data_IF_160849912150
#
_entry.id   IF_160849912150
#
_cell.length_a   1.000
_cell.length_b   1.000
_cell.length_c   1.000
_cell.angle_alpha   90.00
_cell.angle_beta   90.00
_cell.angle_gamma   90.00
#
_symmetry.space_group_name_H-M   'P 1'
#
loop_
_entity.id
_entity.type
_entity.pdbx_description
1 polymer ?
#
# COMPACT_ATOMS: atom_id res chain seq x y z
N UNK A 1 -9.78 -9.26 -33.03
CA UNK A 1 -10.33 -9.31 -31.72
C UNK A 1 -10.68 -8.99 -31.17
N UNK A 2 -11.57 -7.71 -30.56
CA UNK A 2 -10.88 -6.75 -29.51
C UNK A 2 -10.44 -7.70 -28.16
N UNK A 3 -9.67 -7.99 -27.57
CA UNK A 3 -9.29 -8.73 -26.37
C UNK A 3 -9.59 -8.12 -25.04
N UNK A 4 -10.66 -8.56 -24.29
CA UNK A 4 -10.70 -7.53 -22.99
C UNK A 4 -9.90 -9.04 -22.11
N UNK A 5 -9.33 -8.41 -20.94
CA UNK A 5 -9.23 -9.01 -20.02
C UNK A 5 -9.80 -8.33 -18.75
N UNK A 6 -10.24 -9.42 -17.74
CA UNK A 6 -10.63 -9.52 -16.29
C UNK A 6 -10.07 -10.36 -15.65
N UNK A 7 -9.59 -9.77 -14.31
CA UNK A 7 -9.17 -10.10 -13.14
C UNK A 7 -10.38 -9.77 -11.92
N UNK A 8 -10.18 -11.04 -10.68
CA UNK A 8 -10.89 -10.78 -9.01
C UNK A 8 -9.67 -11.22 -8.65
N UNK A 9 -9.21 -10.73 -7.77
CA UNK A 9 -8.34 -11.25 -6.46
C UNK A 9 -9.49 -10.52 -5.25
N UNK A 10 -9.29 -11.75 -4.26
CA UNK A 10 -9.64 -11.58 -2.86
C UNK A 10 -8.86 -12.13 -1.89
N UNK A 11 -8.49 -10.84 -1.03
CA UNK A 11 -7.64 -11.67 0.11
C UNK A 11 -8.46 -11.40 1.63
N UNK A 12 -7.61 -11.90 2.68
CA UNK A 12 -8.99 -12.16 3.88
C UNK A 12 -7.66 -11.81 4.24
N UNK A 13 -7.86 -12.07 6.49
CA UNK A 13 -7.22 -12.54 7.23
C UNK A 13 -7.53 -11.43 8.23
N UNK A 14 -6.05 -11.75 9.63
CA UNK A 14 -5.96 -11.07 10.72
C UNK A 14 -5.02 -10.40 10.38
N UNK A 15 -4.45 -8.71 10.75
CA UNK A 15 -3.82 -8.24 11.37
C UNK A 15 -3.76 -6.72 12.50
N UNK A 16 -3.14 -7.09 12.53
CA UNK A 16 -2.86 -5.77 13.91
C UNK A 16 -2.68 -4.33 13.22
N UNK A 17 -3.07 -3.46 14.24
CA UNK A 17 -3.03 -2.14 13.39
C UNK A 17 -1.75 -1.28 13.90
N UNK A 18 -0.74 -1.81 13.71
CA UNK A 18 0.78 -1.64 13.61
C UNK A 18 1.55 -0.27 13.02
N UNK A 19 0.70 -0.99 11.38
CA UNK A 19 1.39 -0.24 10.35
C UNK A 19 0.86 1.28 10.22
N UNK A 20 -0.45 1.60 10.97
CA UNK A 20 -0.81 2.94 11.04
C UNK A 20 -0.77 3.89 12.38
N UNK A 21 -0.10 2.90 13.39
CA UNK A 21 0.07 3.69 14.65
C UNK A 21 2.15 4.44 14.74
N UNK A 22 1.59 4.93 15.43
CA UNK A 22 3.20 5.87 15.43
C UNK A 22 4.20 5.52 16.65
N UNK A 23 5.21 5.17 15.73
CA UNK A 23 5.83 4.13 17.14
C UNK A 23 6.43 5.35 17.86
N UNK A 24 6.12 5.01 19.75
CA UNK A 24 6.75 6.19 20.53
C UNK A 24 8.50 5.43 20.94
N UNK A 25 9.54 6.37 21.00
CA UNK A 25 10.83 5.83 21.03
C UNK A 25 10.73 6.10 22.67
N UNK A 26 11.19 4.86 23.27
CA UNK A 26 11.47 4.03 24.79
C UNK A 26 12.71 4.27 24.84
N UNK A 27 13.22 5.05 25.61
CA UNK A 27 14.50 4.96 26.58
C UNK A 27 14.30 4.73 27.80
N UNK A 28 14.99 3.29 27.66
CA UNK A 28 15.07 2.58 28.87
C UNK A 28 16.92 2.75 29.61
N UNK A 29 16.58 3.81 30.85
CA UNK A 29 18.23 4.00 31.16
C UNK A 29 18.48 3.37 32.51
N UNK A 30 19.40 2.74 32.39
CA UNK A 30 19.86 1.89 33.70
C UNK A 30 20.92 2.28 34.01
N UNK A 31 20.83 2.46 35.60
CA UNK A 31 22.29 3.17 36.14
C UNK A 31 22.51 1.66 36.96
N UNK A 32 24.03 1.63 36.31
CA UNK A 32 24.66 0.66 37.18
C UNK A 32 26.06 1.46 38.25
N UNK A 33 25.52 1.02 39.62
CA UNK A 33 26.63 1.47 40.35
C UNK A 33 27.59 0.25 40.81
N UNK A 34 29.13 0.66 40.22
CA UNK A 34 30.10 -0.36 40.82
C UNK A 34 30.83 -0.13 41.97
N UNK A 35 30.58 -1.12 43.00
CA UNK A 35 30.52 -1.17 44.22
C UNK A 35 31.80 -0.10 44.67
N UNK A 36 33.01 -0.04 43.77
CA UNK A 36 34.11 1.05 44.35
C UNK A 36 33.69 2.58 43.98
N UNK A 37 32.52 3.02 44.43
CA UNK A 37 32.45 4.45 44.35
C UNK A 37 33.01 4.95 42.99
N UNK A 38 33.81 4.80 41.81
CA UNK A 38 33.78 5.35 41.07
C UNK A 38 33.63 5.91 39.67
N UNK A 39 32.24 4.69 39.11
CA UNK A 39 31.80 4.85 37.78
C UNK A 39 30.02 4.76 37.57
N UNK A 40 29.78 5.95 37.56
CA UNK A 40 28.14 5.55 37.23
C UNK A 40 28.09 5.33 35.62
N UNK A 41 27.72 4.04 35.32
CA UNK A 41 27.58 3.95 33.83
C UNK A 41 26.14 3.53 33.39
N UNK A 42 25.81 4.60 32.58
CA UNK A 42 24.66 5.00 32.29
C UNK A 42 24.34 4.09 30.87
N UNK A 43 23.51 2.97 31.27
CA UNK A 43 23.44 2.42 29.85
C UNK A 43 21.78 2.81 29.42
N UNK A 44 21.74 2.99 28.27
CA UNK A 44 20.53 3.59 27.38
C UNK A 44 20.39 2.79 26.58
N UNK A 45 19.33 2.22 26.36
CA UNK A 45 19.00 1.30 25.01
C UNK A 45 17.22 2.07 24.60
N UNK A 46 17.27 2.70 23.26
CA UNK A 46 16.09 2.82 22.39
C UNK A 46 15.66 1.99 21.71
N UNK A 47 14.14 1.71 21.93
CA UNK A 47 13.12 0.89 21.56
C UNK A 47 11.96 1.88 21.18
N UNK A 48 11.45 1.22 19.49
CA UNK A 48 10.51 1.72 19.17
C UNK A 48 8.93 1.12 19.78
N UNK A 49 8.39 1.30 20.48
CA UNK A 49 7.11 0.60 21.04
C UNK A 49 5.60 1.30 20.89
N UNK A 50 4.64 0.61 20.83
CA UNK A 50 3.50 1.52 20.72
C UNK A 50 2.42 1.85 21.71
N UNK A 51 2.21 2.35 21.73
CA UNK A 51 0.83 3.05 22.68
C UNK A 51 -0.03 1.56 23.13
N UNK A 52 -0.14 0.66 24.58
CA UNK A 52 -0.69 -0.27 24.38
C UNK A 52 -2.55 0.09 24.53
N UNK A 53 -2.87 1.55 24.54
CA UNK A 53 -4.26 1.66 24.87
C UNK A 53 -4.67 1.70 23.16
N UNK A 54 -3.69 2.40 22.26
CA UNK A 54 -4.03 2.52 20.67
C UNK A 54 -4.29 1.23 19.51
N UNK A 55 -3.37 -0.05 20.33
CA UNK A 55 -3.47 -0.82 20.05
C UNK A 55 -3.94 -1.96 19.91
N UNK A 56 -4.22 -2.52 18.87
CA UNK A 56 -5.18 -3.33 18.52
C UNK A 56 -4.90 -4.58 17.78
N UNK A 57 -4.84 -5.83 18.29
CA UNK A 57 -4.33 -6.50 17.61
C UNK A 57 -5.85 -8.08 16.56
N UNK A 58 -5.27 -8.48 16.11
CA UNK A 58 -6.49 -9.32 15.62
C UNK A 58 -7.62 -9.07 15.07
N UNK A 59 -7.42 -7.52 14.13
CA UNK A 59 -8.50 -7.30 12.91
C UNK A 59 -8.48 -7.55 11.91
N UNK A 60 -9.31 -8.39 11.95
CA UNK A 60 -10.10 -8.51 10.26
C UNK A 60 -10.46 -7.53 9.74
N UNK A 61 -9.25 -8.26 8.37
CA UNK A 61 -9.18 -7.37 6.96
C UNK A 61 -9.59 -8.24 5.65
N UNK A 62 -10.24 -7.52 4.74
CA UNK A 62 -10.23 -7.92 3.26
C UNK A 62 -10.11 -7.16 2.65
N UNK A 63 -9.54 -7.18 1.58
CA UNK A 63 -9.18 -6.47 0.22
C UNK A 63 -9.78 -7.29 -0.98
N UNK A 64 -10.65 -7.03 -1.98
CA UNK A 64 -10.97 -7.22 -3.04
C UNK A 64 -10.86 -6.20 -4.16
N UNK A 65 -10.02 -7.12 -4.85
CA UNK A 65 -9.29 -6.45 -6.01
C UNK A 65 -10.10 -6.43 -7.61
N UNK A 66 -10.54 -5.54 -8.25
CA UNK A 66 -11.27 -5.85 -9.54
C UNK A 66 -10.04 -5.38 -10.39
N UNK A 67 -10.04 -6.26 -11.93
CA UNK A 67 -9.34 -5.27 -12.83
C UNK A 67 -10.09 -5.59 -13.91
N UNK A 68 -10.25 -4.62 -14.90
CA UNK A 68 -10.79 -4.59 -15.78
C UNK A 68 -9.77 -4.05 -17.13
N UNK A 69 -9.47 -4.71 -18.15
CA UNK A 69 -8.49 -3.82 -19.54
C UNK A 69 -8.78 -4.55 -20.34
N UNK A 70 -8.41 -3.45 -21.61
CA UNK A 70 -8.41 -3.85 -22.92
C UNK A 70 -7.60 -3.20 -23.81
N UNK A 71 -7.20 -3.68 -25.00
CA UNK A 71 -6.38 -3.04 -26.03
C UNK A 71 -7.18 -2.19 -26.68
N UNK A 72 -6.43 -1.11 -26.85
CA UNK A 72 -7.09 -0.17 -27.94
C UNK A 72 -7.16 0.12 -29.43
N UNK A 73 -6.17 -0.58 -29.63
CA UNK A 73 -5.49 -0.59 -31.38
C UNK A 73 -5.94 -2.25 -31.19
N UNK A 74 -5.66 -2.79 -33.07
CA UNK A 74 -5.86 -3.68 -33.31
C UNK A 74 -4.24 -4.85 -33.14
N UNK A 75 -3.28 -4.04 -32.99
CA UNK A 75 -1.78 -4.84 -33.08
C UNK A 75 -1.58 -4.75 -31.23
N UNK A 76 -2.29 -4.75 -30.40
CA UNK A 76 -1.89 -4.76 -28.97
C UNK A 76 -0.73 -4.07 -28.56
N UNK A 77 -0.56 -3.05 -28.75
CA UNK A 77 0.32 -2.25 -28.71
C UNK A 77 -0.23 -1.60 -27.38
N UNK A 78 -0.94 -0.59 -27.26
CA UNK A 78 -1.70 -0.17 -26.62
C UNK A 78 -2.87 -0.77 -25.30
N UNK A 79 -2.56 -0.31 -24.76
CA UNK A 79 -3.85 -1.56 -23.17
C UNK A 79 -4.25 -0.22 -22.31
N UNK A 80 -5.32 -0.41 -21.64
CA UNK A 80 -5.73 0.56 -20.70
C UNK A 80 -6.41 -0.71 -20.19
N UNK A 81 -6.46 -0.06 -18.51
CA UNK A 81 -6.67 -1.17 -17.31
C UNK A 81 -7.53 0.04 -16.40
N UNK A 82 -8.19 -0.25 -15.94
CA UNK A 82 -9.67 0.36 -14.55
C UNK A 82 -8.69 -0.91 -13.67
N UNK A 83 -8.55 -0.36 -12.75
CA UNK A 83 -8.72 -1.08 -11.29
C UNK A 83 -9.26 -0.31 -10.24
N UNK A 84 -9.87 -1.32 -9.37
CA UNK A 84 -10.52 -0.80 -8.08
C UNK A 84 -10.23 -1.86 -6.92
N UNK A 85 -9.94 -1.45 -6.39
CA UNK A 85 -9.58 -2.37 -4.72
C UNK A 85 -10.56 -1.56 -3.46
N UNK A 86 -11.17 -2.40 -3.08
CA UNK A 86 -12.12 -2.15 -2.32
C UNK A 86 -11.53 -2.93 -0.82
N UNK A 87 -11.18 -2.02 0.14
CA UNK A 87 -9.97 -2.53 1.51
C UNK A 87 -11.42 -2.77 2.53
N UNK A 88 -11.52 -3.54 3.49
CA UNK A 88 -12.16 -3.54 4.54
C UNK A 88 -11.10 -3.92 5.73
N UNK A 89 -11.57 -2.72 6.91
CA UNK A 89 -10.82 -3.28 8.05
C UNK A 89 -11.60 -3.02 9.03
N UNK A 90 -11.76 -4.36 9.71
CA UNK A 90 -12.60 -4.21 11.13
C UNK A 90 -12.72 -2.60 11.92
N UNK A 91 -13.60 -2.60 12.53
CA UNK A 91 -13.81 -1.01 13.39
C UNK A 91 -13.51 0.13 12.36
N UNK A 92 -13.26 -0.11 11.63
CA UNK A 92 -12.76 0.92 10.09
C UNK A 92 -13.96 1.27 8.97
N UNK A 93 -14.19 2.09 8.68
CA UNK A 93 -14.75 2.02 7.30
C UNK A 93 -14.55 2.10 6.03
N UNK A 94 -14.99 1.44 5.11
CA UNK A 94 -14.16 0.78 3.86
C UNK A 94 -13.58 1.70 3.26
N UNK A 95 -12.74 1.10 2.80
CA UNK A 95 -11.96 2.29 1.42
C UNK A 95 -12.24 1.98 0.15
N UNK A 96 -12.37 2.56 -1.07
CA UNK A 96 -12.19 2.36 -1.95
C UNK A 96 -11.07 3.08 -2.95
N UNK A 97 -9.74 2.42 -3.74
CA UNK A 97 -9.21 2.71 -4.32
C UNK A 97 -9.30 2.86 -5.63
N UNK A 98 -9.63 3.98 -6.24
CA UNK A 98 -9.67 3.64 -7.92
C UNK A 98 -8.61 3.95 -8.66
N UNK A 99 -8.28 3.14 -9.84
CA UNK A 99 -7.09 3.06 -10.53
C UNK A 99 -7.19 3.65 -12.23
N UNK A 100 -7.16 3.95 -13.39
CA UNK A 100 -6.69 4.06 -14.73
C UNK A 100 -5.54 4.40 -15.14
N UNK A 101 -5.24 3.51 -15.87
CA UNK A 101 -3.65 3.34 -16.54
C UNK A 101 -4.09 2.77 -17.85
N UNK A 102 -2.55 3.65 -18.41
CA UNK A 102 -2.48 3.11 -19.85
C UNK A 102 -1.27 2.94 -20.33
N UNK A 103 -1.13 1.51 -20.84
CA UNK A 103 0.33 0.73 -21.00
C UNK A 103 0.63 0.53 -22.47
N UNK A 104 2.31 0.43 -22.43
CA UNK A 104 2.32 0.50 -23.73
C UNK A 104 2.81 -0.96 -23.66
N UNK A 105 3.06 -1.98 -24.99
CA UNK A 105 3.02 -3.84 -24.78
C UNK A 105 3.47 -3.76 -26.05
N UNK A 106 4.51 -4.70 -25.86
CA UNK A 106 5.00 -5.37 -27.28
C UNK A 106 4.62 -6.29 -27.93
N UNK A 107 4.67 -6.11 -29.60
CA UNK A 107 3.52 -6.76 -30.29
C UNK A 107 3.52 -8.10 -29.90
N UNK A 108 5.06 -9.15 -29.98
CA UNK A 108 5.07 -10.09 -29.46
C UNK A 108 4.94 -10.93 -28.55
N UNK A 109 5.34 -9.79 -27.16
CA UNK A 109 4.45 -10.32 -26.13
C UNK A 109 3.82 -9.29 -25.04
N UNK A 110 2.61 -9.29 -25.90
CA UNK A 110 1.22 -8.36 -25.70
C UNK A 110 1.08 -8.55 -23.91
N UNK A 111 1.07 -8.96 -22.98
CA UNK A 111 1.31 -9.24 -21.50
C UNK A 111 2.65 -8.85 -20.73
N UNK A 112 2.77 -8.00 -21.91
CA UNK A 112 5.04 -7.55 -21.12
C UNK A 112 4.47 -5.93 -21.12
N UNK A 113 4.07 -5.10 -20.26
CA UNK A 113 4.15 -3.33 -20.76
C UNK A 113 5.49 -3.06 -20.36
N UNK A 114 5.87 -2.49 -21.58
CA UNK A 114 7.06 -1.78 -22.06
C UNK A 114 7.24 -0.56 -21.13
N UNK A 115 5.73 0.15 -20.99
CA UNK A 115 5.96 1.67 -20.73
C UNK A 115 4.30 1.95 -20.15
N UNK A 116 4.17 2.27 -18.52
CA UNK A 116 2.96 2.41 -18.56
C UNK A 116 3.02 3.84 -17.04
N UNK A 117 1.94 4.33 -18.08
CA UNK A 117 1.38 5.19 -16.79
C UNK A 117 0.17 5.12 -15.98
N UNK A 118 0.09 5.29 -14.55
CA UNK A 118 -1.17 4.77 -14.12
C UNK A 118 -1.92 6.17 -13.27
N UNK A 119 -3.01 6.70 -13.18
CA UNK A 119 -3.26 7.78 -11.91
C UNK A 119 -4.08 6.79 -10.96
N UNK A 120 -3.83 6.87 -10.28
CA UNK A 120 -4.82 6.14 -8.91
C UNK A 120 -4.71 7.14 -7.92
N UNK A 121 -6.22 6.89 -7.21
CA UNK A 121 -6.84 7.61 -5.80
C UNK A 121 -6.80 6.90 -4.48
N UNK A 122 -5.95 7.50 -3.72
CA UNK A 122 -6.40 7.03 -2.56
C UNK A 122 -7.74 7.14 -1.80
N UNK A 123 -8.34 5.98 -1.05
CA UNK A 123 -9.72 6.64 -0.32
C UNK A 123 -10.56 8.19 -0.99
N UNK A 124 -10.80 7.30 -2.56
CA UNK A 124 -12.08 8.17 -3.45
C UNK A 124 -12.86 8.74 -2.48
N UNK A 125 -13.51 7.99 -1.78
CA UNK A 125 -14.65 8.52 -0.49
C UNK A 125 -14.83 9.25 0.55
N UNK A 126 -12.95 9.26 0.76
CA UNK A 126 -12.54 10.36 1.91
C UNK A 126 -13.38 9.66 3.17
N UNK A 127 -12.59 8.60 3.75
CA UNK A 127 -13.89 7.85 4.66
C UNK A 127 -12.65 7.98 5.85
N UNK A 128 -11.72 7.90 5.61
CA UNK A 128 -10.60 7.98 6.75
C UNK A 128 -9.83 9.32 7.11
N UNK A 129 -9.77 9.81 5.89
CA UNK A 129 -9.11 11.67 6.09
C UNK A 129 -9.71 12.64 5.06
N UNK A 130 -10.57 13.23 6.32
CA UNK A 130 -11.93 14.48 6.02
C UNK A 130 -11.18 15.26 5.62
N UNK A 131 -9.71 15.81 6.23
CA UNK A 131 -9.13 17.29 5.67
C UNK A 131 -9.04 16.96 4.51
N UNK A 132 -8.56 16.01 3.81
CA UNK A 132 -7.68 16.08 2.59
C UNK A 132 -8.54 16.23 1.58
N UNK A 133 -8.51 16.67 -0.06
CA UNK A 133 -9.43 16.65 -0.91
C UNK A 133 -8.10 15.18 -1.54
N UNK A 134 -9.56 14.83 -2.77
CA UNK A 134 -9.15 13.69 -3.32
C UNK A 134 -7.50 13.99 -4.15
N UNK A 135 -7.32 14.82 -4.52
CA UNK A 135 -6.36 15.45 -5.80
C UNK A 135 -4.92 15.16 -4.83
N UNK A 136 -4.90 15.20 -3.57
CA UNK A 136 -4.18 15.29 -2.32
C UNK A 136 -3.53 13.60 -2.18
N UNK A 137 -4.29 12.93 -2.97
CA UNK A 137 -4.31 11.40 -2.58
C UNK A 137 -4.41 10.85 -3.91
N UNK A 138 -4.04 11.99 -4.34
CA UNK A 138 -3.92 10.85 -6.20
C UNK A 138 -2.21 10.84 -6.36
N UNK A 139 -2.14 9.71 -7.01
CA UNK A 139 -0.40 9.10 -7.50
C UNK A 139 -0.35 8.67 -8.29
N UNK A 140 0.49 9.66 -9.45
CA UNK A 140 0.91 8.85 -10.62
C UNK A 140 2.15 7.86 -10.53
N UNK A 141 1.96 6.50 -10.87
CA UNK A 141 2.70 5.59 -11.01
C UNK A 141 2.90 5.63 -12.72
N UNK A 142 4.64 5.57 -12.78
CA UNK A 142 5.05 5.15 -13.81
C UNK A 142 5.63 3.78 -13.80
N UNK A 143 5.32 2.90 -15.12
CA UNK A 143 5.67 1.44 -14.76
C UNK A 143 7.12 1.32 -16.26
N UNK A 144 8.24 1.23 -15.90
CA UNK A 144 9.05 0.70 -16.96
C UNK A 144 9.74 -0.76 -17.26
N UNK A 145 9.14 -1.51 -17.94
CA UNK A 145 9.82 -2.97 -18.62
C UNK A 145 11.02 -3.18 -19.57
N UNK A 146 11.72 -3.69 -18.91
CA UNK A 146 12.95 -3.77 -20.01
C UNK A 146 12.93 -5.20 -20.71
N UNK A 147 12.33 -6.17 -21.07
CA UNK A 147 12.88 -6.94 -21.52
C UNK A 147 14.35 -8.06 -21.58
N UNK A 148 14.68 -8.23 -20.75
CA UNK A 148 16.10 -8.99 -20.78
C UNK A 148 16.15 -10.47 -21.58
N UNK A 149 16.72 -10.60 -23.25
CA UNK A 149 16.83 -11.52 -23.47
C UNK A 149 18.47 -12.45 -23.43
#
# INVERSE_FOLDING_TARGET
RKAFSYGIALAAGIKDNSDVLEPLEVVTSSNHQLTNGEETRVLSSTQNAYDNTLFQQDRLFSNINFDFGKYLDTNQRFFTNLHFNYAFLQNSKPVLNPAIGLFYTQPHAPLEAVLGFQLQIEDWSNTQNSKDTRWDRAALVITAGFPFN
#
